data_IF_125560735883
#
_entry.id   IF_125560735883
#
_cell.length_a   1.000
_cell.length_b   1.000
_cell.length_c   1.000
_cell.angle_alpha   90.00
_cell.angle_beta   90.00
_cell.angle_gamma   90.00
#
_symmetry.space_group_name_H-M   'P 1'
#
loop_
_entity.id
_entity.type
_entity.pdbx_description
1 polymer ?
#
# COMPACT_ATOMS: atom_id res chain seq x y z
N UNK A 1 1.86 9.68 14.43
CA UNK A 1 3.21 9.37 13.69
C UNK A 1 2.84 10.48 12.54
N UNK A 2 3.78 10.62 11.62
CA UNK A 2 3.94 10.92 10.62
C UNK A 2 4.80 10.47 9.22
N UNK A 3 4.10 11.16 7.79
CA UNK A 3 5.05 10.31 7.10
C UNK A 3 4.14 9.06 6.59
N UNK A 4 2.84 8.87 6.56
CA UNK A 4 2.02 7.96 7.15
C UNK A 4 2.09 7.09 5.22
N UNK A 5 2.11 8.25 4.40
CA UNK A 5 1.67 7.77 2.45
C UNK A 5 3.36 7.66 2.06
N UNK A 6 4.03 7.85 2.74
CA UNK A 6 5.59 7.84 2.69
C UNK A 6 5.72 6.40 2.76
N UNK A 7 5.34 5.99 3.76
CA UNK A 7 5.63 4.34 4.15
C UNK A 7 5.07 3.38 2.91
N UNK A 8 4.22 3.37 2.24
CA UNK A 8 4.16 3.00 0.69
C UNK A 8 4.87 3.71 -0.42
N UNK A 9 5.07 4.77 -0.51
CA UNK A 9 6.18 5.31 -1.40
C UNK A 9 7.73 4.78 -1.37
N UNK A 10 8.29 4.57 -0.11
CA UNK A 10 9.52 4.37 0.04
C UNK A 10 9.49 2.91 -0.13
N UNK A 11 8.62 1.72 -0.62
CA UNK A 11 8.48 0.70 -0.70
C UNK A 11 8.17 0.69 -2.14
N UNK A 12 7.71 1.38 -2.66
CA UNK A 12 7.72 1.17 -4.45
C UNK A 12 8.82 1.95 -4.68
N UNK A 13 9.72 3.17 -4.40
CA UNK A 13 11.04 3.25 -4.55
C UNK A 13 12.08 2.62 -4.78
N UNK A 14 11.70 1.92 -3.45
CA UNK A 14 12.81 1.07 -3.53
C UNK A 14 12.81 -0.31 -4.07
N UNK A 15 11.88 -0.72 -4.49
CA UNK A 15 11.00 -1.79 -4.91
C UNK A 15 11.41 -2.15 -6.99
N UNK A 16 11.11 -0.91 -7.01
CA UNK A 16 11.08 0.05 -8.68
C UNK A 16 12.49 -0.75 -9.19
N UNK A 17 13.64 -1.01 -8.80
CA UNK A 17 14.73 -0.97 -9.61
C UNK A 17 14.65 -2.73 -9.72
N UNK A 18 14.33 -3.49 -8.87
CA UNK A 18 13.93 -4.89 -9.13
C UNK A 18 12.95 -5.87 -9.55
N UNK A 19 11.69 -4.73 -10.53
CA UNK A 19 10.91 -5.05 -10.95
C UNK A 19 11.24 -5.73 -11.70
N UNK A 20 11.46 -4.91 -13.12
CA UNK A 20 11.43 -5.77 -14.21
C UNK A 20 13.63 -6.39 -14.21
N UNK A 21 14.06 -4.56 -13.98
CA UNK A 21 15.74 -5.03 -14.43
C UNK A 21 16.78 -5.48 -13.53
N UNK A 22 16.54 -5.68 -12.16
CA UNK A 22 17.68 -6.06 -11.40
C UNK A 22 16.31 -7.34 -10.38
N UNK A 23 15.89 -7.72 -11.13
CA UNK A 23 15.21 -9.07 -10.47
C UNK A 23 16.45 -9.93 -9.51
N UNK A 24 15.55 -9.95 -8.39
CA UNK A 24 16.55 -11.06 -7.05
C UNK A 24 15.56 -11.55 -6.05
N UNK A 25 16.42 -12.48 -5.72
CA UNK A 25 15.86 -13.17 -4.36
C UNK A 25 16.47 -13.37 -3.34
N UNK A 26 17.84 -12.56 -3.48
CA UNK A 26 19.19 -12.57 -2.96
C UNK A 26 18.55 -11.93 -1.91
N UNK A 27 18.42 -11.53 -0.76
CA UNK A 27 18.08 -10.62 0.16
C UNK A 27 18.98 -9.37 0.67
N UNK A 28 20.42 -9.96 0.63
CA UNK A 28 21.47 -8.71 1.05
C UNK A 28 21.81 -8.56 -0.19
N UNK A 29 21.19 -8.40 -1.43
CA UNK A 29 21.42 -7.69 -2.85
C UNK A 29 20.42 -6.51 -3.23
N UNK A 30 19.44 -6.38 -2.05
CA UNK A 30 18.66 -5.20 -1.98
C UNK A 30 19.21 -3.99 -1.59
N UNK A 31 19.25 -3.36 -2.31
CA UNK A 31 19.48 -1.90 -2.11
C UNK A 31 18.54 -0.85 -2.07
N UNK A 32 17.67 -0.50 -0.85
CA UNK A 32 16.86 0.81 -1.13
C UNK A 32 17.03 2.15 -1.59
N UNK A 33 18.82 2.09 -1.29
CA UNK A 33 18.53 3.37 -1.74
C UNK A 33 19.56 3.55 -2.62
N UNK A 34 18.87 2.59 -4.18
CA UNK A 34 19.54 2.43 -4.92
C UNK A 34 19.48 3.97 -6.13
N UNK A 35 20.82 4.63 -6.71
CA UNK A 35 20.62 5.70 -7.07
C UNK A 35 19.51 5.89 -8.35
N UNK A 36 19.45 4.56 -9.06
CA UNK A 36 18.61 4.70 -9.90
C UNK A 36 16.95 4.48 -9.40
N UNK A 37 16.79 4.39 -8.46
CA UNK A 37 14.99 4.28 -7.55
C UNK A 37 14.68 5.96 -8.06
N UNK A 38 13.39 5.61 -8.78
CA UNK A 38 12.19 6.44 -8.62
C UNK A 38 10.75 6.19 -8.04
N UNK A 39 9.70 6.99 -8.22
CA UNK A 39 8.76 6.51 -7.96
C UNK A 39 7.57 5.90 -9.28
N UNK A 40 6.97 5.19 -8.77
CA UNK A 40 5.83 4.41 -9.91
C UNK A 40 4.90 5.11 -9.77
N UNK A 41 3.71 4.35 -10.77
CA UNK A 41 2.45 4.30 -10.53
C UNK A 41 1.34 4.33 -8.87
N UNK A 42 2.16 2.94 -8.43
CA UNK A 42 1.93 2.93 -7.14
C UNK A 42 1.97 3.93 -6.55
N UNK A 43 3.11 5.00 -6.34
CA UNK A 43 2.85 5.84 -5.48
C UNK A 43 1.84 6.99 -5.59
N UNK A 44 2.06 7.30 -7.11
CA UNK A 44 0.91 8.40 -8.44
C UNK A 44 -0.59 7.66 -7.47
N UNK A 45 -0.91 6.85 -7.18
CA UNK A 45 -2.39 5.94 -6.94
C UNK A 45 -2.27 6.46 -5.63
N UNK A 46 -1.62 5.87 -4.64
CA UNK A 46 -1.73 5.78 -3.11
C UNK A 46 -2.07 7.73 -2.95
N UNK A 47 -1.41 8.08 -3.62
CA UNK A 47 -1.57 9.44 -2.65
C UNK A 47 -2.71 10.39 -3.66
N UNK A 48 -3.07 10.08 -5.15
CA UNK A 48 -4.50 10.30 -5.49
C UNK A 48 -5.74 9.44 -4.67
N UNK A 49 -5.20 8.49 -4.17
CA UNK A 49 -6.44 7.54 -3.14
C UNK A 49 -6.64 8.47 -1.93
N UNK A 50 -5.70 8.40 -1.36
CA UNK A 50 -5.41 9.44 -0.13
C UNK A 50 -5.88 11.17 0.19
N UNK A 51 -5.53 11.70 -1.13
CA UNK A 51 -6.25 13.20 -1.43
C UNK A 51 -8.03 13.16 -1.62
N UNK A 52 -8.43 11.94 -2.40
CA UNK A 52 -9.60 12.32 -2.70
C UNK A 52 -10.55 11.85 -1.18
N UNK A 53 -9.85 11.30 -0.19
CA UNK A 53 -10.12 10.37 1.17
C UNK A 53 -10.47 11.81 2.23
N UNK A 54 -9.02 12.50 2.50
CA UNK A 54 -9.44 13.43 3.20
C UNK A 54 -10.01 14.88 2.55
N UNK A 55 -10.18 15.07 1.52
CA UNK A 55 -10.66 15.99 0.73
C UNK A 55 -12.32 15.74 0.07
N UNK A 56 -12.68 14.07 0.16
CA UNK A 56 -14.22 13.89 -0.02
C UNK A 56 -14.16 14.43 -1.19
N UNK A 57 -13.08 13.96 -1.89
CA UNK A 57 -13.54 14.24 -3.98
C UNK A 57 -13.94 13.22 -4.10
N UNK A 58 -14.57 13.36 -5.62
CA UNK A 58 -14.85 12.12 -6.14
C UNK A 58 -13.46 11.21 -6.43
N UNK A 59 -13.41 9.50 -6.16
CA UNK A 59 -12.59 8.75 -5.86
C UNK A 59 -11.96 8.64 -7.83
N UNK A 60 -12.61 8.68 -8.81
CA UNK A 60 -12.54 8.28 -10.05
C UNK A 60 -12.32 9.23 -10.74
N UNK A 61 -12.40 10.24 -10.30
CA UNK A 61 -12.04 12.30 -10.88
C UNK A 61 -10.64 12.09 -10.21
N UNK A 62 -10.34 12.06 -9.04
CA UNK A 62 -9.44 12.57 -8.66
C UNK A 62 -8.04 11.41 -8.93
N UNK A 63 -8.07 10.03 -9.07
CA UNK A 63 -7.48 9.04 -9.92
C UNK A 63 -7.07 9.60 -11.06
N UNK A 64 -7.93 9.78 -11.70
CA UNK A 64 -7.88 9.83 -13.30
C UNK A 64 -7.08 11.23 -13.84
N UNK A 65 -7.26 11.97 -12.92
CA UNK A 65 -6.54 13.80 -13.01
C UNK A 65 -5.27 13.68 -12.76
N UNK A 66 -5.03 12.95 -11.51
CA UNK A 66 -3.85 12.85 -10.87
C UNK A 66 -2.79 11.70 -11.75
N UNK A 67 -3.47 10.60 -12.31
CA UNK A 67 -2.33 10.03 -12.87
C UNK A 67 -2.07 9.94 -14.35
N UNK A 68 -3.54 10.97 -14.85
CA UNK A 68 -3.14 11.59 -16.12
C UNK A 68 -1.53 12.50 -16.43
N UNK A 69 -1.80 13.58 -15.08
CA UNK A 69 -0.76 14.42 -15.18
C UNK A 69 0.97 13.32 -14.76
N UNK A 70 1.32 12.40 -14.56
CA UNK A 70 2.59 12.04 -14.63
C UNK A 70 1.81 10.58 -15.14
N UNK A 71 1.29 10.11 -16.58
CA UNK A 71 1.26 9.40 -17.18
C UNK A 71 2.48 7.97 -17.33
N UNK A 72 3.78 8.48 -17.29
CA UNK A 72 4.57 7.77 -17.87
C UNK A 72 5.90 7.00 -16.43
N UNK A 73 4.65 7.04 -15.63
CA UNK A 73 4.87 6.35 -14.44
C UNK A 73 4.67 4.62 -14.48
N UNK A 74 4.02 4.26 -15.43
CA UNK A 74 4.66 2.33 -15.03
C UNK A 74 3.06 1.91 -15.35
N UNK A 75 2.23 2.57 -15.38
CA UNK A 75 0.58 2.18 -15.27
C UNK A 75 0.28 0.67 -16.03
N UNK A 76 -0.08 -0.35 -15.20
CA UNK A 76 -0.48 -1.35 -16.05
C UNK A 76 -1.77 -1.22 -17.36
N UNK A 77 -1.09 -1.68 -18.63
CA UNK A 77 -2.18 -1.49 -19.72
C UNK A 77 -3.40 -1.22 -19.64
N UNK A 78 -4.35 -1.91 -18.64
CA UNK A 78 -5.52 -1.74 -18.42
C UNK A 78 -5.96 -0.98 -18.07
N UNK A 79 -5.33 0.08 -17.17
CA UNK A 79 -5.01 1.29 -16.37
C UNK A 79 -4.95 2.66 -17.46
N UNK A 80 -3.97 2.10 -17.85
CA UNK A 80 -3.30 3.22 -18.72
C UNK A 80 -4.39 3.38 -20.31
N UNK A 81 -4.94 2.55 -20.52
CA UNK A 81 -5.80 2.55 -21.15
C UNK A 81 -7.49 3.52 -21.02
N UNK A 82 -7.62 3.13 -19.75
CA UNK A 82 -8.66 3.59 -18.69
C UNK A 82 -8.31 5.24 -18.61
N UNK A 83 -7.12 5.06 -18.35
CA UNK A 83 -6.38 6.76 -18.07
C UNK A 83 -6.30 7.61 -19.62
N UNK A 84 -6.30 7.29 -20.76
CA UNK A 84 -6.54 8.24 -21.85
C UNK A 84 -7.62 8.18 -22.84
N UNK A 85 -8.52 7.45 -22.73
CA UNK A 85 -9.97 7.85 -22.89
C UNK A 85 -9.93 9.09 -22.62
N UNK A 86 -11.20 9.48 -23.41
CA UNK A 86 -11.45 11.16 -23.95
C UNK A 86 -12.64 11.45 -22.01
N UNK A 87 -12.92 10.17 -21.93
CA UNK A 87 -13.30 10.67 -20.78
C UNK A 87 -13.46 9.45 -19.71
N UNK A 88 -14.05 9.52 -18.37
CA UNK A 88 -13.86 8.53 -16.82
C UNK A 88 -14.44 7.64 -17.77
N UNK A 89 -14.20 6.42 -17.97
CA UNK A 89 -15.02 5.24 -18.25
C UNK A 89 -15.15 4.21 -16.65
N UNK A 90 -16.27 3.68 -17.29
CA UNK A 90 -16.96 2.56 -16.23
C UNK A 90 -16.04 1.75 -15.70
N UNK A 91 -15.57 1.04 -14.71
CA UNK A 91 -14.78 0.04 -14.26
C UNK A 91 -14.55 -1.01 -14.83
N UNK A 92 -13.07 -1.31 -14.98
CA UNK A 92 -13.28 -2.79 -16.05
C UNK A 92 -13.06 -3.93 -15.53
N UNK A 93 -13.62 -4.02 -14.29
CA UNK A 93 -13.79 -5.46 -13.62
C UNK A 93 -12.18 -5.94 -13.39
N UNK A 94 -11.56 -5.15 -12.68
CA UNK A 94 -10.15 -5.64 -12.49
C UNK A 94 -9.80 -6.27 -11.18
N UNK A 95 -9.01 -7.76 -11.29
CA UNK A 95 -8.67 -8.56 -9.98
C UNK A 95 -6.96 -8.26 -9.95
N UNK A 96 -6.63 -7.23 -10.73
CA UNK A 96 -5.09 -6.79 -10.70
C UNK A 96 -4.70 -5.96 -9.07
N UNK A 97 -3.69 -6.18 -8.54
CA UNK A 97 -2.92 -6.07 -6.88
C UNK A 97 -3.11 -4.64 -7.05
N UNK A 98 -3.13 -3.48 -7.94
CA UNK A 98 -3.81 -2.10 -8.23
C UNK A 98 -4.56 -1.40 -7.14
N UNK A 99 -5.50 -2.58 -6.39
CA UNK A 99 -6.39 -1.84 -5.02
C UNK A 99 -5.72 -2.06 -4.14
N UNK A 100 -4.73 -3.02 -4.02
CA UNK A 100 -3.97 -2.84 -2.59
C UNK A 100 -3.06 -2.59 -2.60
N UNK A 101 -2.17 -1.96 -3.56
CA UNK A 101 -0.98 -1.38 -3.70
C UNK A 101 -1.74 0.36 -2.93
N UNK A 102 -2.65 0.97 -4.04
CA UNK A 102 -2.99 2.54 -3.70
C UNK A 102 -4.01 2.51 -2.45
N UNK A 103 -4.01 1.67 -1.59
CA UNK A 103 -5.29 1.55 -0.78
C UNK A 103 -4.44 1.88 1.09
N UNK A 104 -3.51 2.04 1.26
CA UNK A 104 -3.22 2.64 2.63
C UNK A 104 -3.33 3.24 3.30
N UNK A 105 -4.32 4.36 2.64
CA UNK A 105 -4.33 5.73 3.55
C UNK A 105 -5.74 5.06 4.08
N UNK A 106 -7.19 4.18 3.37
CA UNK A 106 -8.11 3.92 4.04
C UNK A 106 -7.64 2.81 5.67
N UNK A 107 -6.64 2.13 5.39
CA UNK A 107 -5.88 1.83 6.22
C UNK A 107 -5.42 2.52 7.77
N UNK A 108 -4.92 3.49 7.43
CA UNK A 108 -4.64 4.54 8.43
C UNK A 108 -5.00 5.98 9.12
N UNK A 109 -6.92 6.05 8.36
CA UNK A 109 -7.33 7.29 8.21
C UNK A 109 -8.14 6.51 9.51
N UNK A 110 -8.54 5.81 9.60
CA UNK A 110 -9.80 5.13 10.35
C UNK A 110 -9.94 4.43 12.21
N UNK A 111 -10.91 4.83 12.28
CA UNK A 111 -11.15 4.19 14.17
C UNK A 111 -11.99 2.86 14.04
N UNK A 112 -12.88 3.28 13.27
CA UNK A 112 -13.84 1.27 12.97
C UNK A 112 -14.04 0.91 11.75
N UNK A 113 -13.66 -0.77 12.25
CA UNK A 113 -13.20 -1.53 10.87
C UNK A 113 -13.94 -1.65 10.54
N UNK A 114 -15.61 -1.38 9.92
CA UNK A 114 -16.42 -1.21 9.24
C UNK A 114 -16.01 0.00 8.09
N UNK A 115 -15.93 1.04 8.96
CA UNK A 115 -15.68 2.38 8.15
C UNK A 115 -13.98 2.55 7.04
N UNK A 116 -12.83 1.60 7.29
CA UNK A 116 -12.18 1.16 7.22
C UNK A 116 -12.03 0.00 5.70
N UNK A 117 -13.56 -0.72 6.13
CA UNK A 117 -13.78 -1.64 4.90
C UNK A 117 -14.34 -0.57 3.90
N UNK A 118 -14.86 0.33 4.18
CA UNK A 118 -16.03 1.15 3.16
C UNK A 118 -14.78 2.13 2.55
N UNK A 119 -13.89 2.58 2.91
CA UNK A 119 -12.54 3.22 2.33
C UNK A 119 -11.93 2.71 1.47
N UNK A 120 -11.45 1.50 2.06
CA UNK A 120 -10.85 0.51 1.08
C UNK A 120 -11.96 0.67 0.10
N UNK A 121 -12.88 0.03 -0.09
CA UNK A 121 -13.56 -0.46 -0.92
C UNK A 121 -14.15 0.58 -1.82
N UNK A 122 -14.45 1.87 -1.24
CA UNK A 122 -13.95 3.23 -2.21
C UNK A 122 -12.94 3.38 -3.08
N UNK A 123 -11.64 2.78 -2.52
CA UNK A 123 -10.12 3.22 -3.31
C UNK A 123 -10.90 2.25 -4.63
N UNK A 124 -10.92 0.97 -4.54
CA UNK A 124 -10.85 -0.25 -5.29
C UNK A 124 -11.81 0.50 -6.83
N UNK A 125 -13.36 0.56 -6.47
CA UNK A 125 -14.39 0.74 -7.25
C UNK A 125 -13.89 1.45 -8.26
N UNK A 126 -13.46 2.55 -8.95
CA UNK A 126 -13.33 2.88 -10.17
C UNK A 126 -12.69 2.12 -11.15
N UNK A 127 -11.94 1.36 -10.47
CA UNK A 127 -11.15 0.18 -12.01
C UNK A 127 -10.91 -1.53 -11.24
N UNK A 128 -11.39 -1.63 -9.85
CA UNK A 128 -11.13 -2.91 -9.19
C UNK A 128 -12.19 -3.24 -8.91
N UNK A 129 -13.58 -2.99 -9.31
CA UNK A 129 -14.90 -3.79 -8.54
C UNK A 129 -15.66 -5.11 -9.13
N UNK A 130 -14.08 -5.51 -9.22
CA UNK A 130 -13.90 -7.46 -9.40
C UNK A 130 -13.74 -7.91 -7.96
N UNK A 131 -14.35 -8.51 -7.12
CA UNK A 131 -14.59 -9.19 -5.33
C UNK A 131 -13.00 -9.55 -5.32
N UNK A 132 -12.24 -10.14 -6.23
CA UNK A 132 -10.52 -10.36 -5.91
C UNK A 132 -10.13 -8.87 -5.72
N UNK A 133 -10.48 -7.79 -6.41
CA UNK A 133 -10.05 -6.52 -6.74
C UNK A 133 -10.36 -6.11 -5.43
N UNK A 134 -11.45 -6.09 -4.67
CA UNK A 134 -12.42 -5.27 -3.51
C UNK A 134 -11.41 -6.10 -1.99
N UNK A 135 -11.52 -7.19 -2.31
CA UNK A 135 -11.28 -8.24 -1.76
C UNK A 135 -10.24 -7.37 -0.85
N UNK A 136 -8.80 -7.86 -2.28
CA UNK A 136 -7.22 -7.34 -2.22
C UNK A 136 -7.30 -5.71 -1.23
N UNK A 137 -7.57 -5.13 -1.15
CA UNK A 137 -8.06 -3.49 -1.05
C UNK A 137 -8.20 -3.80 0.47
N UNK A 138 -9.58 -4.67 0.67
CA UNK A 138 -10.22 -4.72 2.00
C UNK A 138 -9.03 -5.34 3.38
N UNK A 139 -8.37 -6.09 2.60
CA UNK A 139 -7.33 -7.47 3.01
C UNK A 139 -6.06 -6.11 3.45
N UNK A 140 -5.55 -5.00 2.27
CA UNK A 140 -4.30 -4.50 3.11
C UNK A 140 -4.46 -3.29 3.76
N UNK A 141 -6.00 -2.91 3.83
CA UNK A 141 -6.76 -1.83 4.74
C UNK A 141 -6.60 -2.38 5.95
N UNK A 142 -7.35 -3.82 6.31
CA UNK A 142 -7.67 -4.00 7.56
C UNK A 142 -6.26 -4.52 8.20
N UNK A 143 -5.20 -5.15 7.42
CA UNK A 143 -3.58 -5.34 8.26
C UNK A 143 -3.41 -4.12 8.92
N UNK A 144 -3.11 -2.78 8.32
CA UNK A 144 -2.95 -1.63 8.45
C UNK A 144 -3.54 -1.14 10.10
N UNK A 145 -4.87 -0.91 10.07
CA UNK A 145 -5.90 -0.74 10.82
C UNK A 145 -5.60 -1.53 11.91
N UNK A 146 -5.67 -2.41 11.80
CA UNK A 146 -5.40 -3.84 13.20
C UNK A 146 -3.75 -3.22 13.80
N UNK A 147 -3.00 -3.33 13.10
CA UNK A 147 -1.28 -2.77 13.40
C UNK A 147 -1.08 -1.29 14.21
N UNK A 148 -2.37 -0.62 13.52
CA UNK A 148 -2.71 1.02 14.13
C UNK A 148 -3.70 1.00 15.20
N UNK A 149 -4.31 -0.16 15.37
CA UNK A 149 -4.95 -0.79 17.06
C UNK A 149 -3.92 -1.52 17.81
N UNK A 150 -3.01 -1.32 17.65
CA UNK A 150 -2.03 -2.41 18.63
C UNK A 150 -2.18 -3.71 18.47
N UNK A 151 -3.01 -3.89 17.35
CA UNK A 151 -2.78 -5.91 17.69
C UNK A 151 -1.57 -6.32 16.95
N UNK A 152 -1.35 -8.06 17.40
CA UNK A 152 -0.21 -8.17 17.25
C UNK A 152 0.12 -9.25 15.64
N UNK A 153 1.00 -9.59 15.59
CA UNK A 153 1.48 -9.81 14.31
C UNK A 153 0.30 -11.31 13.92
N UNK A 154 0.05 -12.17 14.98
CA UNK A 154 -0.64 -13.39 15.11
C UNK A 154 -2.01 -12.88 15.04
N UNK A 155 -2.88 -12.12 15.58
CA UNK A 155 -3.52 -11.56 15.55
C UNK A 155 -4.13 -11.32 13.76
N UNK A 156 -2.88 -10.25 13.42
CA UNK A 156 -3.31 -10.41 11.18
C UNK A 156 -3.26 -11.10 10.82
N UNK A 157 -2.19 -12.68 11.02
CA UNK A 157 -2.28 -13.73 10.38
C UNK A 157 -3.63 -14.54 10.65
N UNK A 158 -4.47 -14.31 11.77
CA UNK A 158 -5.51 -15.18 12.00
C UNK A 158 -6.84 -14.29 11.83
N UNK A 159 -6.37 -12.96 11.40
CA UNK A 159 -8.07 -12.38 11.17
C UNK A 159 -8.18 -11.70 9.92
N UNK A 160 -7.15 -11.08 9.44
CA UNK A 160 -6.73 -11.09 8.12
C UNK A 160 -6.55 -11.85 6.65
N UNK A 161 -5.00 -12.57 7.28
CA UNK A 161 -4.75 -13.43 6.15
C UNK A 161 -5.21 -14.95 6.31
N UNK A 162 -5.95 -15.02 7.21
CA UNK A 162 -6.93 -16.51 7.58
C UNK A 162 -7.94 -16.04 7.03
N UNK A 163 -8.40 -15.25 6.81
CA UNK A 163 -9.98 -14.72 6.81
C UNK A 163 -10.26 -14.40 5.07
N UNK A 164 -9.17 -13.82 4.27
CA UNK A 164 -9.12 -13.41 3.49
C UNK A 164 -8.32 -14.26 2.51
N UNK A 165 -7.92 -14.88 3.29
CA UNK A 165 -6.69 -15.73 2.19
C UNK A 165 -6.55 -17.22 3.06
N UNK A 166 -7.64 -18.13 3.27
CA UNK A 166 -6.83 -19.19 3.90
C UNK A 166 -6.22 -20.14 3.70
N UNK A 167 -6.27 -20.37 2.37
CA UNK A 167 -5.41 -21.42 1.91
C UNK A 167 -3.32 -20.86 1.84
N UNK A 168 -3.13 -19.66 2.72
CA UNK A 168 -1.74 -19.08 2.47
C UNK A 168 -1.79 -19.27 4.62
N UNK A 169 -2.61 -19.39 5.15
CA UNK A 169 -2.80 -19.01 6.14
C UNK A 169 -1.84 -19.77 7.62
N UNK A 170 -1.16 -20.62 6.77
CA UNK A 170 -0.47 -21.78 7.17
C UNK A 170 0.78 -22.06 6.70
N UNK A 171 0.91 -21.11 5.44
CA UNK A 171 2.63 -20.80 4.92
C UNK A 171 3.13 -19.93 5.31
N UNK A 172 4.80 -20.37 5.58
CA UNK A 172 5.89 -18.79 5.80
C UNK A 172 6.17 -18.11 4.66
N UNK A 173 6.61 -17.81 4.44
CA UNK A 173 7.71 -17.01 3.86
C UNK A 173 8.67 -17.61 2.96
N UNK A 174 9.09 -18.37 3.69
CA UNK A 174 10.53 -19.54 3.12
C UNK A 174 10.17 -20.47 2.68
N UNK A 175 8.47 -20.63 2.61
CA UNK A 175 7.70 -21.98 2.03
C UNK A 175 7.36 -21.24 0.62
N UNK A 176 6.92 -19.81 0.21
CA UNK A 176 6.79 -19.46 -0.94
C UNK A 176 7.40 -18.85 -1.59
N UNK A 177 8.55 -18.66 -1.16
CA UNK A 177 9.77 -17.57 -1.97
C UNK A 177 10.60 -18.48 -2.61
N UNK A 178 10.92 -19.48 -2.95
CA UNK A 178 11.23 -20.47 -3.68
C UNK A 178 11.08 -20.26 -5.17
N UNK A 179 9.82 -20.58 -4.96
CA UNK A 179 8.71 -20.57 -6.05
C UNK A 179 7.58 -19.32 -6.51
N UNK A 180 7.92 -18.38 -5.40
CA UNK A 180 7.21 -17.31 -6.32
C UNK A 180 8.00 -16.67 -7.21
N UNK A 181 6.65 -16.04 -8.08
CA UNK A 181 7.36 -15.24 -9.02
C UNK A 181 6.24 -14.27 -9.96
N UNK A 182 6.61 -13.38 -11.04
CA UNK A 182 6.19 -12.07 -10.95
C UNK A 182 4.12 -12.50 -11.17
N UNK A 183 3.85 -12.02 -10.05
CA UNK A 183 2.03 -12.34 -9.74
C UNK A 183 1.82 -10.55 -9.64
N UNK A 184 0.43 -10.07 -10.61
CA UNK A 184 -0.02 -9.10 -10.56
C UNK A 184 -1.54 -9.04 -10.26
N UNK A 185 -1.76 -10.05 -9.64
CA UNK A 185 -3.27 -10.25 -9.12
C UNK A 185 -3.01 -9.73 -7.69
N UNK A 186 -4.58 -9.66 -6.79
CA UNK A 186 -4.68 -9.51 -5.93
C UNK A 186 -4.63 -11.11 -5.00
N UNK A 187 -4.98 -11.66 -5.61
CA UNK A 187 -5.21 -13.18 -4.98
C UNK A 187 -3.06 -13.88 -4.95
N UNK A 188 -2.57 -13.38 -5.33
CA UNK A 188 -0.75 -14.19 -5.50
C UNK A 188 -0.19 -12.69 -4.61
N UNK A 189 -0.19 -11.67 -4.98
CA UNK A 189 0.37 -10.32 -4.12
C UNK A 189 0.16 -9.77 -2.93
N UNK A 190 -1.23 -10.09 -2.63
CA UNK A 190 -1.52 -9.46 -1.21
C UNK A 190 -1.28 -10.41 -0.28
N UNK A 191 -1.21 -11.75 -0.36
CA UNK A 191 -1.38 -12.48 0.82
C UNK A 191 0.49 -12.80 0.91
N UNK A 192 1.41 -12.65 -0.25
CA UNK A 192 2.52 -12.61 -0.11
C UNK A 192 3.21 -11.22 0.36
N UNK A 193 2.91 -10.40 0.07
CA UNK A 193 3.13 -9.01 1.17
C UNK A 193 2.95 -9.03 2.19
N UNK A 194 1.67 -9.49 3.02
CA UNK A 194 1.19 -10.07 4.27
C UNK A 194 2.65 -11.08 5.04
N UNK A 195 2.92 -12.39 4.37
CA UNK A 195 3.77 -12.82 4.85
C UNK A 195 5.11 -12.08 4.96
N UNK A 196 5.60 -11.10 3.87
CA UNK A 196 6.60 -10.95 4.20
C UNK A 196 6.31 -9.81 5.34
N UNK A 197 5.66 -8.53 5.86
CA UNK A 197 5.20 -8.41 6.69
C UNK A 197 5.25 -9.01 8.08
N UNK A 198 4.53 -10.12 7.99
CA UNK A 198 4.40 -10.74 8.90
C UNK A 198 5.76 -12.02 10.08
N UNK A 199 6.93 -11.74 8.52
CA UNK A 199 7.98 -12.38 9.21
C UNK A 199 9.04 -11.62 9.35
N UNK A 200 8.92 -10.48 9.09
CA UNK A 200 9.75 -8.82 9.19
C UNK A 200 10.40 -9.03 10.59
N UNK A 201 11.63 -8.08 10.96
CA UNK A 201 11.73 -7.72 12.32
C UNK A 201 11.81 -6.10 12.34
N UNK A 202 11.74 -5.62 11.26
CA UNK A 202 11.73 -3.64 11.49
C UNK A 202 11.41 -3.69 10.21
N UNK A 203 11.30 -2.17 9.72
CA UNK A 203 10.53 -1.42 8.95
C UNK A 203 11.50 -2.10 7.22
N UNK A 204 12.78 -1.95 7.19
CA UNK A 204 13.46 -2.06 6.38
C UNK A 204 13.41 -3.44 5.72
N UNK A 205 13.53 -4.42 6.88
CA UNK A 205 13.39 -5.85 6.51
C UNK A 205 12.45 -6.60 6.12
N UNK A 206 11.25 -5.74 6.30
CA UNK A 206 9.90 -6.00 5.66
C UNK A 206 10.37 -5.39 4.17
N UNK A 207 10.69 -4.48 3.70
CA UNK A 207 10.92 -4.03 2.24
C UNK A 207 11.86 -4.82 1.39
N UNK A 208 12.75 -5.32 2.40
CA UNK A 208 14.25 -6.23 1.68
C UNK A 208 13.39 -7.83 1.80
N UNK A 209 12.30 -8.42 2.39
CA UNK A 209 11.25 -9.44 2.89
C UNK A 209 10.63 -9.32 1.23
N UNK A 210 9.92 -8.20 1.09
CA UNK A 210 8.95 -7.91 0.11
C UNK A 210 9.60 -8.39 -1.37
N UNK A 211 10.92 -7.15 -1.32
CA UNK A 211 11.09 -7.26 -2.86
C UNK A 211 12.34 -8.38 -3.44
N UNK A 212 12.97 -9.16 -2.04
CA UNK A 212 13.39 -10.73 -2.38
C UNK A 212 12.90 -11.82 -2.37
N UNK A 213 11.57 -11.60 -2.70
CA UNK A 213 10.19 -12.72 -3.09
C UNK A 213 10.83 -12.38 -5.20
N UNK A 214 11.22 -11.53 -5.59
CA UNK A 214 11.91 -11.79 -6.79
C UNK A 214 10.19 -11.83 -8.00
N UNK A 215 9.49 -10.96 -7.45
CA UNK A 215 8.12 -10.73 -8.19
C UNK A 215 7.65 -9.46 -8.72
N UNK A 216 6.55 -8.49 -8.49
CA UNK A 216 6.59 -7.22 -8.48
C UNK A 216 6.52 -6.20 -7.28
N UNK A 217 8.20 -6.25 -7.16
CA UNK A 217 8.66 -5.81 -6.12
C UNK A 217 8.61 -4.53 -5.68
N UNK A 218 8.35 -3.68 -6.86
CA UNK A 218 7.83 -1.91 -5.62
C UNK A 218 6.06 -2.02 -5.33
N UNK A 219 5.54 -3.02 -6.16
CA UNK A 219 4.02 -3.18 -5.69
C UNK A 219 4.12 -3.92 -4.16
N UNK A 220 4.68 -5.24 -4.02
CA UNK A 220 4.89 -5.87 -3.11
C UNK A 220 5.65 -4.99 -1.51
N UNK A 221 6.20 -4.11 -1.74
CA UNK A 221 7.10 -3.43 -1.01
C UNK A 221 5.96 -2.20 -0.56
N UNK A 222 5.55 -1.51 -1.80
CA UNK A 222 4.17 -0.43 -1.48
C UNK A 222 3.10 -1.24 -0.51
N UNK A 223 2.53 -2.22 -0.90
CA UNK A 223 1.92 -2.81 -0.22
C UNK A 223 1.93 -3.90 1.46
N UNK A 224 3.28 -3.98 1.79
CA UNK A 224 3.72 -4.35 3.23
C UNK A 224 4.27 -3.11 3.74
N UNK A 225 5.04 -2.38 3.46
CA UNK A 225 5.51 -0.77 3.55
C UNK A 225 4.83 -0.36 4.85
N UNK A 226 3.52 -0.09 4.51
CA UNK A 226 2.69 0.68 5.51
C UNK A 226 2.37 0.17 6.52
N UNK A 227 2.41 -1.91 6.26
CA UNK A 227 1.78 -2.61 7.79
C UNK A 227 2.85 -2.52 8.22
N UNK A 228 4.03 -2.41 8.09
CA UNK A 228 5.63 -2.37 8.87
C UNK A 228 5.80 -1.54 9.48
N UNK A 229 5.42 0.25 9.01
CA UNK A 229 5.22 1.35 10.09
C UNK A 229 4.24 1.43 10.39
N UNK A 230 2.77 0.77 10.27
CA UNK A 230 1.52 0.53 11.60
C UNK A 230 2.37 0.14 12.57
N UNK A 231 2.93 -1.28 12.26
CA UNK A 231 3.04 -1.94 13.73
C UNK A 231 4.82 -1.84 14.24
N UNK A 232 5.62 -1.28 13.67
CA UNK A 232 6.79 -1.11 14.02
C UNK A 232 6.74 0.77 14.71
N UNK A 233 6.32 1.52 13.99
CA UNK A 233 5.61 2.84 14.26
C UNK A 233 7.57 3.74 13.34
N UNK A 234 8.37 2.99 12.91
CA UNK A 234 9.58 3.72 12.85
C UNK A 234 9.98 3.44 11.58
N UNK A 235 10.59 4.22 11.19
CA UNK A 235 11.05 4.28 9.79
C UNK A 235 12.60 4.83 9.61
N UNK A 236 13.64 4.45 8.99
CA UNK A 236 14.91 4.75 8.80
C UNK A 236 14.84 6.27 8.08
N UNK A 237 15.35 7.88 8.57
CA UNK A 237 15.81 8.66 8.42
C UNK A 237 16.07 8.88 7.19
N UNK A 238 16.77 8.13 6.65
CA UNK A 238 17.62 8.14 5.25
C UNK A 238 16.79 7.97 4.10
N UNK A 239 15.94 6.75 5.11
CA UNK A 239 14.87 6.14 3.38
C UNK A 239 13.52 7.36 3.60
N UNK A 240 12.92 8.26 4.46
CA UNK A 240 12.27 8.98 4.42
C UNK A 240 13.02 10.39 3.71
N UNK A 241 14.18 10.79 4.08
CA UNK A 241 14.66 11.50 3.09
C UNK A 241 14.90 11.35 1.86
N UNK A 242 15.29 10.60 1.46
CA UNK A 242 15.63 9.79 -0.31
C UNK A 242 14.13 9.78 -0.85
N UNK A 243 12.87 9.61 -0.16
CA UNK A 243 11.61 9.05 -0.80
C UNK A 243 11.08 10.90 -1.25
N UNK A 244 11.52 11.96 -0.04
CA UNK A 244 11.30 13.27 0.09
C UNK A 244 12.17 13.66 -1.26
N UNK A 245 13.03 13.76 -1.74
CA UNK A 245 13.62 14.23 -2.45
C UNK A 245 13.52 13.82 -4.18
N UNK A 246 12.60 12.67 -4.18
CA UNK A 246 12.00 12.65 -5.14
C UNK A 246 10.86 12.49 -5.73
N UNK A 247 10.03 12.57 -4.38
CA UNK A 247 8.28 12.99 -4.59
C UNK A 247 8.06 14.54 -5.36
N UNK A 248 7.37 15.16 -6.12
CA UNK A 248 6.99 16.26 -6.39
C UNK A 248 5.99 17.28 -5.28
N UNK A 249 5.83 18.26 -5.08
CA UNK A 249 5.22 18.73 -4.23
C UNK A 249 3.96 18.79 -4.14
N UNK A 250 3.07 18.50 -4.75
CA UNK A 250 1.76 18.32 -4.58
C UNK A 250 1.82 16.98 -3.55
N UNK A 251 2.30 15.77 -3.75
CA UNK A 251 2.33 14.43 -2.73
C UNK A 251 2.74 14.85 -1.46
N UNK A 252 3.90 15.55 -0.99
CA UNK A 252 4.19 16.01 0.36
C UNK A 252 3.27 16.76 0.53
N UNK A 253 2.87 17.53 0.18
CA UNK A 253 1.93 18.49 0.59
C UNK A 253 0.46 17.53 0.91
N UNK A 254 -0.18 16.76 -0.40
CA UNK A 254 -0.79 15.58 0.59
C UNK A 254 -0.32 14.92 1.63
N UNK A 255 0.59 14.38 2.05
CA UNK A 255 0.95 13.75 3.20
C UNK A 255 0.87 14.37 4.40
N UNK A 256 1.05 15.53 4.56
CA UNK A 256 1.43 16.83 5.59
C UNK A 256 -0.20 16.43 6.00
N UNK A 257 -1.17 16.63 4.82
CA UNK A 257 -2.30 17.07 5.01
C UNK A 257 -3.11 16.00 5.44
N UNK A 258 -2.98 14.49 5.11
CA UNK A 258 -3.37 13.31 5.38
C UNK A 258 -2.52 12.82 6.87
N UNK A 259 -1.45 13.50 7.28
CA UNK A 259 -0.49 13.35 8.82
C UNK A 259 -1.97 14.24 9.75
N UNK A 260 -1.93 15.25 9.38
CA UNK A 260 -3.12 15.97 10.10
C UNK A 260 -4.39 15.27 10.11
N UNK A 261 -5.22 14.80 9.21
CA UNK A 261 -6.40 14.04 9.20
C UNK A 261 -6.62 12.75 10.25
N UNK A 262 -5.24 12.13 9.99
CA UNK A 262 -5.26 10.88 10.73
C UNK A 262 -5.08 10.95 12.06
N UNK A 263 -4.68 12.28 12.65
CA UNK A 263 -4.43 12.93 13.98
C UNK A 263 -5.33 13.71 14.40
N UNK A 264 -6.40 13.90 13.61
CA UNK A 264 -7.29 14.64 14.20
C UNK A 264 -8.22 13.25 14.47
N UNK A 265 -8.37 12.37 13.98
CA UNK A 265 -9.56 11.45 13.70
C UNK A 265 -8.66 10.33 15.26
N UNK A 266 -7.60 10.35 15.33
CA UNK A 266 -7.25 9.62 16.67
C UNK A 266 -6.94 10.54 17.95
N UNK A 267 -6.76 11.88 17.91
CA UNK A 267 -7.05 12.32 19.00
C UNK A 267 -8.14 13.06 19.84
N UNK A 268 -9.66 12.40 18.96
CA UNK A 268 -10.47 13.16 19.43
C UNK A 268 -11.36 11.94 19.95
N UNK A 269 -10.65 10.59 20.66
CA UNK A 269 -11.15 9.71 21.22
C UNK A 269 -10.82 10.14 22.96
N UNK A 270 -9.35 10.87 23.19
CA UNK A 270 -9.10 10.76 24.54
C UNK A 270 -9.89 11.73 25.15
N UNK A 271 -11.04 12.64 25.18
CA UNK A 271 -11.29 13.38 25.72
C UNK A 271 -12.79 12.96 26.76
N UNK A 272 -13.26 11.53 26.96
CA UNK A 272 -14.22 11.34 27.57
C UNK A 272 -13.81 10.32 28.79
N UNK A 273 -12.96 10.67 29.46
CA UNK A 273 -12.49 9.95 30.65
C UNK A 273 -11.81 10.77 31.60
N UNK A 274 -12.80 11.67 32.03
CA UNK A 274 -12.64 12.43 33.71
C UNK A 274 -14.12 13.32 34.04
N UNK A 275 -14.84 12.55 34.30
CA UNK A 275 -15.46 13.40 35.41
C UNK A 275 -16.60 12.40 36.00
N UNK A 276 -16.43 11.86 36.92
CA UNK A 276 -17.44 11.86 38.04
C UNK A 276 -16.15 11.09 39.16
#
# INVERSE_FOLDING_TARGET
>A
MKNLLLSAAIGDIGGMPYEFRFRTKNYDAVNLLDPHNTYTDDTVCTFACAEALIKHLDMAENLWDRCRADIHRGFGGRFARWLIADDIQPSYHSCGNGSGMRVSGAGFLDKDEAECIDLATQTALPTHDHPEGIKGAVATALAIFHCMQGKDKDYVRKHVLGKYYPEWAALTYSDIKPDYDFEITCQQTIPAALLAFLESKDYEDCLKLAISLGGDSDTLAAISGPMAYAFYREMPADLIENAQTKLPEWMLQVNDLFDAAVAKVHHSGSTLVSVV
#
